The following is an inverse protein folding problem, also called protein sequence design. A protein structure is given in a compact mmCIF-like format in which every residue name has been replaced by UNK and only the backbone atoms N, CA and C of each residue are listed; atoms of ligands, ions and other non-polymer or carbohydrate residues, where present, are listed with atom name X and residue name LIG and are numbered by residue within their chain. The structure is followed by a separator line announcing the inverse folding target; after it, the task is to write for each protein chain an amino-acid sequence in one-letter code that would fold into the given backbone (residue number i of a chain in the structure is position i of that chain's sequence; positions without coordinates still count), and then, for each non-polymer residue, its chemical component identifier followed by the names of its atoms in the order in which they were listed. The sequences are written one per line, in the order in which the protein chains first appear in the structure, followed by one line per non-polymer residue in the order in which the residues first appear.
data_IF_291149606190
#
_entry.id   IF_291149606190
#
_cell.length_a   1.000
_cell.length_b   1.000
_cell.length_c   1.000
_cell.angle_alpha   90.00
_cell.angle_beta   90.00
_cell.angle_gamma   90.00
#
_symmetry.space_group_name_H-M   'P 1'
#
loop_
_entity.id
_entity.type
_entity.pdbx_description
1 polymer ?
#
# COMPACT_ATOMS: atom_id res chain seq x y z
N UNK A 1 -6.66 -13.36 -8.11
CA UNK A 1 -5.33 -12.61 -7.99
C UNK A 1 -4.72 -13.86 -6.59
N UNK A 2 -5.44 -13.78 -5.58
CA UNK A 2 -5.20 -14.96 -4.77
C UNK A 2 -5.22 -16.12 -4.85
N UNK A 3 -5.79 -17.00 -5.63
CA UNK A 3 -5.86 -17.82 -5.82
C UNK A 3 -4.93 -18.42 -6.66
N UNK A 4 -4.48 -17.37 -7.30
CA UNK A 4 -2.88 -17.51 -7.92
C UNK A 4 -1.70 -16.82 -7.40
N UNK A 5 -1.66 -17.06 -6.43
CA UNK A 5 -0.56 -16.29 -5.33
C UNK A 5 -0.01 -14.82 -5.90
N UNK A 6 -0.65 -14.09 -6.45
CA UNK A 6 -0.68 -13.17 -6.92
C UNK A 6 -1.11 -11.80 -6.43
N UNK A 7 -0.89 -10.64 -6.07
CA UNK A 7 -1.07 -9.08 -5.34
C UNK A 7 -1.27 -8.05 -6.13
N UNK A 8 -2.22 -7.41 -5.84
CA UNK A 8 -2.21 -5.38 -6.24
C UNK A 8 -0.89 -5.04 -5.35
N UNK A 9 0.67 -4.88 -5.59
CA UNK A 9 1.46 -4.79 -4.49
C UNK A 9 1.03 -3.06 -4.04
N UNK A 10 0.50 -2.34 -4.99
CA UNK A 10 0.17 -1.00 -4.08
C UNK A 10 -0.71 -0.95 -3.38
N UNK A 11 -1.57 -2.10 -2.98
CA UNK A 11 -2.01 -2.46 -1.64
C UNK A 11 -3.46 -1.36 -1.26
N UNK A 12 -4.11 -1.21 -2.47
CA UNK A 12 -5.45 -0.32 -2.50
C UNK A 12 -6.37 -0.24 -1.42
N UNK A 13 -6.94 0.62 -0.54
CA UNK A 13 -7.32 0.38 0.57
C UNK A 13 -9.44 0.17 0.14
N UNK A 14 -9.71 -0.31 1.29
CA UNK A 14 -11.24 -0.66 1.49
C UNK A 14 -11.91 0.57 2.19
N UNK A 15 -12.29 1.51 1.43
CA UNK A 15 -13.12 2.53 1.64
C UNK A 15 -14.06 2.51 2.87
N UNK A 16 -14.69 1.23 2.37
CA UNK A 16 -16.62 0.95 2.77
C UNK A 16 -16.71 1.07 4.14
N UNK A 17 -15.78 0.78 5.32
CA UNK A 17 -15.64 1.12 6.57
C UNK A 17 -15.59 2.65 6.80
N UNK A 18 -14.57 3.84 6.11
CA UNK A 18 -14.82 4.85 6.04
C UNK A 18 -15.80 5.69 5.69
N UNK A 19 -16.33 4.84 4.94
CA UNK A 19 -17.73 5.79 4.20
C UNK A 19 -18.53 5.31 4.09
N UNK A 20 -19.17 4.32 5.30
CA UNK A 20 -20.39 4.11 5.86
C UNK A 20 -21.06 3.30 5.14
N UNK A 21 -20.53 2.62 3.60
CA UNK A 21 -20.90 2.18 2.18
C UNK A 21 -20.91 0.51 2.48
N UNK A 22 -22.16 0.01 1.74
CA UNK A 22 -22.16 -1.41 1.32
C UNK A 22 -21.53 -1.83 0.30
N UNK A 23 -21.69 -1.11 -1.25
CA UNK A 23 -21.27 -1.38 -2.24
C UNK A 23 -19.47 -2.02 -2.41
N UNK A 24 -19.50 -2.65 -3.74
CA UNK A 24 -17.71 -3.29 -3.55
C UNK A 24 -17.41 -2.81 -4.13
N UNK A 25 -16.08 -2.16 -3.96
CA UNK A 25 -15.18 -1.33 -4.61
C UNK A 25 -14.93 -2.26 -5.67
N UNK A 26 -14.63 -1.07 -6.80
CA UNK A 26 -14.16 -1.51 -8.23
C UNK A 26 -12.62 -1.21 -8.63
N UNK A 27 -12.51 -1.94 -9.64
CA UNK A 27 -11.22 -2.02 -9.68
C UNK A 27 -10.89 -0.63 -11.00
N UNK A 28 -11.99 -0.26 -11.41
CA UNK A 28 -11.94 1.33 -11.92
C UNK A 28 -12.03 2.55 -11.26
N UNK A 29 -12.55 2.13 -10.18
CA UNK A 29 -12.46 3.40 -8.82
C UNK A 29 -11.25 3.25 -8.10
N UNK A 30 -11.10 2.26 -7.95
CA UNK A 30 -9.30 1.97 -7.44
C UNK A 30 -8.30 3.04 -8.67
N UNK A 31 -8.46 2.93 -9.49
CA UNK A 31 -7.68 3.30 -11.14
C UNK A 31 -8.11 5.13 -10.79
N UNK A 32 -9.42 5.04 -10.96
CA UNK A 32 -9.43 6.70 -11.62
C UNK A 32 -9.34 7.69 -9.97
N UNK A 33 -8.96 7.15 -8.67
CA UNK A 33 -8.96 7.64 -7.88
C UNK A 33 -7.40 7.56 -7.55
N UNK A 34 -6.43 6.85 -8.39
CA UNK A 34 -5.33 6.20 -7.91
C UNK A 34 -4.73 5.97 -6.65
N UNK A 35 -5.89 4.77 -6.16
CA UNK A 35 -5.39 4.54 -4.34
C UNK A 35 -4.82 3.40 -4.23
N UNK A 36 -3.48 3.91 -3.34
CA UNK A 36 -2.68 3.33 -2.52
C UNK A 36 -2.62 3.31 -0.84
N UNK A 37 -2.11 2.19 -1.17
CA UNK A 37 -1.93 2.16 0.67
C UNK A 37 -0.72 1.99 1.38
N UNK A 38 -0.45 1.52 2.46
CA UNK A 38 0.86 1.44 2.99
C UNK A 38 2.53 1.27 2.07
N UNK A 39 2.35 0.18 1.32
CA UNK A 39 3.32 -0.12 0.29
C UNK A 39 3.77 0.78 -0.73
N UNK A 40 3.01 1.69 -0.68
CA UNK A 40 3.39 3.08 -1.18
C UNK A 40 4.84 2.73 -0.92
N UNK A 41 5.34 3.60 -0.08
CA UNK A 41 6.79 3.82 0.26
C UNK A 41 7.72 3.16 -0.13
N UNK A 42 7.50 1.51 -0.67
CA UNK A 42 8.30 0.99 -1.24
C UNK A 42 8.20 0.32 -2.40
N UNK A 43 7.25 0.76 -3.29
CA UNK A 43 6.44 -0.35 -4.67
C UNK A 43 6.37 1.11 -5.73
N UNK A 44 5.41 2.02 -4.85
CA UNK A 44 5.42 3.12 -5.74
C UNK A 44 3.54 2.90 -6.10
N UNK A 45 2.98 3.86 -6.43
CA UNK A 45 1.24 3.89 -6.36
C UNK A 45 0.80 3.09 -7.40
N UNK A 46 -0.65 2.55 -7.21
CA UNK A 46 -1.43 2.20 -8.18
C UNK A 46 -1.11 2.67 -10.01
N UNK A 47 -0.65 3.67 -10.13
CA UNK A 47 -0.67 4.59 -11.57
C UNK A 47 0.83 3.86 -12.48
N UNK A 48 1.87 3.57 -10.97
CA UNK A 48 3.14 2.85 -11.18
C UNK A 48 2.74 1.73 -11.75
N UNK A 49 1.96 0.97 -11.62
CA UNK A 49 1.11 -0.88 -11.86
C UNK A 49 0.60 -0.67 -13.00
N UNK A 50 0.04 0.24 -13.81
CA UNK A 50 -0.40 0.58 -15.49
C UNK A 50 -0.20 0.49 -16.42
N UNK A 51 -0.50 -0.35 -16.70
CA UNK A 51 0.05 -0.96 -18.38
C UNK A 51 -0.93 -0.58 -19.54
N UNK A 52 -2.10 -0.39 -19.16
CA UNK A 52 -3.06 0.04 -20.24
C UNK A 52 -4.36 0.14 -19.86
N UNK A 53 -5.02 1.06 -20.62
CA UNK A 53 -6.21 1.49 -20.65
C UNK A 53 -7.14 1.65 -21.58
N UNK A 54 -8.40 1.48 -21.35
CA UNK A 54 -9.36 1.84 -22.44
C UNK A 54 -10.89 2.13 -21.65
N UNK A 55 -11.11 3.54 -21.89
CA UNK A 55 -12.03 4.65 -21.24
C UNK A 55 -13.26 5.17 -22.77
N UNK A 56 -13.90 5.85 -22.56
CA UNK A 56 -14.72 6.34 -23.40
C UNK A 56 -14.30 7.79 -22.74
N UNK A 57 -14.10 9.21 -23.61
CA UNK A 57 -13.87 10.35 -23.60
C UNK A 57 -15.42 11.15 -23.41
N UNK A 58 -15.28 12.62 -23.16
CA UNK A 58 -16.36 13.30 -22.72
C UNK A 58 -17.14 13.51 -24.43
N UNK A 59 -16.60 13.38 -25.52
CA UNK A 59 -17.60 13.53 -27.00
C UNK A 59 -17.95 11.81 -27.28
N UNK A 60 -17.96 10.67 -26.24
CA UNK A 60 -17.99 9.44 -26.48
C UNK A 60 -17.29 8.34 -27.23
N UNK A 61 -16.16 9.41 -27.63
CA UNK A 61 -15.22 8.18 -28.32
C UNK A 61 -14.42 7.15 -27.61
N UNK A 62 -14.39 6.12 -28.26
CA UNK A 62 -13.55 5.14 -27.21
C UNK A 62 -12.02 4.97 -27.61
N UNK A 63 -11.32 5.73 -26.64
CA UNK A 63 -10.06 5.68 -26.62
C UNK A 63 -9.05 4.18 -26.39
N UNK A 64 -8.18 3.76 -27.14
CA UNK A 64 -7.69 2.62 -26.28
C UNK A 64 -5.94 2.85 -26.29
N UNK A 65 -5.35 3.49 -24.69
CA UNK A 65 -3.60 3.60 -25.27
C UNK A 65 -2.82 2.69 -24.15
N UNK A 66 -1.97 2.37 -24.33
CA UNK A 66 -0.72 1.32 -23.71
C UNK A 66 -1.42 -0.47 -23.89
N UNK A 67 -0.46 -0.63 -23.52
CA UNK A 67 -1.61 -2.62 -23.28
C UNK A 67 -0.81 -3.63 -22.56
N UNK A 68 -0.30 -4.81 -22.43
CA UNK A 68 0.16 -5.58 -21.52
C UNK A 68 1.73 -5.95 -21.74
N UNK A 69 2.35 -4.75 -22.28
CA UNK A 69 3.81 -4.23 -21.98
C UNK A 69 4.25 -3.47 -21.29
N UNK A 70 5.72 -4.12 -20.62
CA UNK A 70 6.37 -3.06 -19.37
C UNK A 70 6.84 -2.05 -20.05
N UNK A 71 6.80 -1.74 -20.87
CA UNK A 71 7.20 0.16 -22.24
C UNK A 71 6.63 -0.29 -22.88
N UNK A 72 6.04 1.37 -22.90
CA UNK A 72 5.26 1.78 -24.64
C UNK A 72 5.94 3.05 -24.48
N UNK A 73 7.04 3.76 -25.50
CA UNK A 73 7.48 4.53 -25.84
C UNK A 73 6.47 5.81 -27.30
N UNK A 74 5.11 5.50 -27.45
CA UNK A 74 4.70 5.99 -28.67
C UNK A 74 3.61 6.48 -28.19
N UNK A 75 3.83 8.17 -28.70
CA UNK A 75 2.69 8.98 -27.95
C UNK A 75 2.74 9.35 -26.54
N UNK A 76 1.49 9.81 -26.02
CA UNK A 76 1.15 10.20 -25.23
C UNK A 76 1.13 9.22 -23.93
N UNK A 77 1.16 9.53 -22.33
CA UNK A 77 0.80 8.47 -21.79
C UNK A 77 -0.13 8.27 -20.66
N UNK A 78 -1.42 8.31 -21.85
CA UNK A 78 -2.78 8.37 -21.57
C UNK A 78 -3.08 7.39 -20.15
N UNK A 79 -2.12 6.59 -20.34
CA UNK A 79 -2.25 5.26 -19.24
C UNK A 79 -2.22 6.08 -17.90
N UNK A 80 -0.77 6.70 -17.76
CA UNK A 80 -0.84 7.56 -16.22
C UNK A 80 -1.44 8.83 -16.35
N UNK A 81 -2.34 9.30 -16.94
CA UNK A 81 -2.97 10.33 -17.33
C UNK A 81 -4.20 9.90 -16.70
N UNK A 82 -5.03 9.08 -17.02
CA UNK A 82 -6.28 8.42 -16.71
C UNK A 82 -6.13 8.06 -14.96
N UNK A 83 -5.25 7.54 -14.63
CA UNK A 83 -5.46 7.08 -13.02
C UNK A 83 -4.88 8.74 -12.02
N UNK A 84 -5.75 8.08 -11.56
CA UNK A 84 -6.18 9.93 -10.80
C UNK A 84 -6.70 10.93 -10.90
N UNK A 85 -7.52 10.52 -12.14
CA UNK A 85 -8.10 11.53 -12.94
C UNK A 85 -9.79 11.46 -12.81
N UNK A 86 -10.11 11.16 -11.58
CA UNK A 86 -11.36 11.13 -10.90
C UNK A 86 -12.74 11.27 -11.93
N UNK A 87 -12.34 10.50 -13.01
CA UNK A 87 -13.89 10.01 -13.80
C UNK A 87 -13.87 11.53 -14.45
N UNK A 88 -13.28 12.59 -14.44
CA UNK A 88 -12.86 14.13 -15.26
C UNK A 88 -12.85 14.01 -16.73
N UNK A 89 -11.86 12.82 -16.89
CA UNK A 89 -11.47 12.95 -18.52
C UNK A 89 -12.00 11.41 -19.30
N UNK A 90 -12.55 10.87 -18.40
CA UNK A 90 -13.79 9.69 -18.92
C UNK A 90 -14.20 8.31 -18.35
N UNK A 91 -14.70 7.88 -19.29
CA UNK A 91 -15.12 6.51 -18.17
C UNK A 91 -14.16 5.27 -18.42
N UNK A 92 -14.04 4.66 -17.56
CA UNK A 92 -12.94 3.25 -17.76
C UNK A 92 -13.56 2.49 -17.71
N UNK A 93 -13.45 1.53 -18.54
CA UNK A 93 -13.93 0.56 -19.56
C UNK A 93 -13.06 -0.72 -18.82
N UNK A 94 -11.62 -0.65 -19.48
CA UNK A 94 -10.86 -1.98 -19.55
C UNK A 94 -9.33 -0.93 -18.70
N UNK A 95 -8.92 -1.92 -17.59
CA UNK A 95 -7.99 -1.79 -17.22
C UNK A 95 -6.68 -2.77 -17.30
N UNK A 96 -5.36 -2.75 -17.51
CA UNK A 96 -4.43 -3.77 -17.71
C UNK A 96 -3.55 -3.45 -16.78
N UNK A 97 -3.23 -4.14 -15.84
CA UNK A 97 -2.25 -3.77 -14.33
C UNK A 97 -1.50 -4.74 -14.23
N UNK A 98 0.21 -4.16 -13.60
CA UNK A 98 0.79 -5.73 -13.26
C UNK A 98 0.92 -5.75 -12.08
N UNK A 99 1.04 -7.26 -11.49
CA UNK A 99 0.64 -7.80 -10.51
C UNK A 99 2.03 -8.34 -10.25
N UNK A 100 2.49 -8.68 -8.82
CA UNK A 100 3.51 -9.00 -7.94
C UNK A 100 3.15 -10.21 -7.41
N UNK A 101 3.86 -11.24 -6.93
CA UNK A 101 3.77 -12.34 -6.33
C UNK A 101 3.40 -11.76 -4.98
N UNK A 102 2.72 -12.85 -4.35
CA UNK A 102 2.43 -12.57 -2.53
C UNK A 102 3.89 -12.75 -1.97
N UNK A 103 4.37 -12.15 -1.04
CA UNK A 103 5.15 -12.38 0.00
C UNK A 103 5.13 -13.56 1.08
N UNK A 104 6.39 -15.02 0.73
CA UNK A 104 5.87 -15.97 1.61
C UNK A 104 5.60 -15.58 3.11
N UNK A 105 6.23 -14.47 3.76
CA UNK A 105 5.66 -14.13 5.11
C UNK A 105 6.17 -12.85 5.73
N UNK A 106 5.74 -11.79 6.25
CA UNK A 106 5.82 -11.39 6.37
C UNK A 106 6.41 -11.10 8.96
N UNK A 107 7.12 -9.60 8.65
CA UNK A 107 6.73 -9.30 10.22
C UNK A 107 6.71 -7.67 10.48
N UNK A 108 6.65 -7.39 11.38
CA UNK A 108 6.22 -5.80 12.19
C UNK A 108 7.40 -6.07 12.87
N UNK A 109 8.40 -4.77 12.99
CA UNK A 109 9.07 -4.17 14.23
C UNK A 109 7.82 -3.70 14.60
N UNK A 110 8.04 -3.68 16.13
CA UNK A 110 6.87 -2.08 16.42
C UNK A 110 7.54 -1.48 17.87
N UNK A 111 7.91 -0.09 18.07
CA UNK A 111 8.51 0.29 19.05
C UNK A 111 7.62 1.28 19.50
N UNK A 112 7.23 0.69 21.12
CA UNK A 112 6.45 1.88 21.90
C UNK A 112 6.90 2.99 22.42
N UNK A 113 6.15 3.96 22.51
CA UNK A 113 6.17 5.01 23.63
C UNK A 113 7.01 6.36 22.52
N UNK A 114 7.23 6.52 21.53
CA UNK A 114 7.54 7.30 20.69
C UNK A 114 6.81 8.54 20.46
N UNK A 115 6.94 10.01 21.05
CA UNK A 115 6.86 10.86 20.29
C UNK A 115 6.58 11.32 18.93
N UNK A 116 5.34 12.33 18.53
CA UNK A 116 5.42 12.15 16.69
C UNK A 116 6.70 12.49 16.24
N UNK A 117 7.43 13.32 16.75
CA UNK A 117 8.25 13.79 16.12
C UNK A 117 9.60 12.67 16.19
N UNK A 118 9.87 11.69 17.29
CA UNK A 118 10.78 10.75 17.09
C UNK A 118 10.52 9.77 16.50
N UNK A 119 8.93 9.44 16.02
CA UNK A 119 8.50 8.49 15.64
C UNK A 119 9.00 8.94 13.78
N UNK A 120 8.73 10.03 13.51
CA UNK A 120 9.00 10.81 12.07
C UNK A 120 10.36 9.88 12.08
N UNK A 121 11.42 10.22 12.70
CA UNK A 121 12.98 9.90 12.68
C UNK A 121 13.21 8.55 12.61
N UNK A 122 12.58 7.84 13.50
CA UNK A 122 12.25 6.20 13.73
C UNK A 122 12.15 5.27 12.23
N UNK A 123 11.20 5.92 11.62
CA UNK A 123 10.42 5.87 10.42
C UNK A 123 11.43 6.70 9.12
N UNK A 124 11.77 7.32 9.07
CA UNK A 124 13.10 7.61 8.35
C UNK A 124 14.23 7.15 8.35
N UNK A 125 14.81 7.09 9.08
CA UNK A 125 16.27 6.02 9.61
C UNK A 125 15.46 4.98 9.09
N UNK A 126 14.70 4.28 9.53
CA UNK A 126 14.09 2.47 9.26
C UNK A 126 13.83 2.14 7.37
N UNK A 127 13.30 3.30 6.77
CA UNK A 127 13.31 3.66 4.86
C UNK A 127 14.53 3.57 4.88
N UNK A 128 15.23 4.44 4.96
CA UNK A 128 16.53 4.95 4.58
C UNK A 128 17.70 4.08 5.06
N UNK A 129 17.02 2.58 5.60
CA UNK A 129 17.78 1.36 5.75
C UNK A 129 18.39 0.81 4.50
N UNK A 130 19.27 -0.88 4.15
CA UNK A 130 19.33 -1.34 3.20
C UNK A 130 18.31 -2.55 3.64
N UNK A 131 17.05 -2.60 4.73
CA UNK A 131 16.58 -4.14 4.96
C UNK A 131 15.14 -3.85 4.55
N UNK A 132 14.85 -3.15 3.10
CA UNK A 132 13.43 -3.52 2.88
C UNK A 132 12.53 -2.91 3.43
N UNK A 133 11.83 -1.80 3.65
CA UNK A 133 10.96 -1.85 4.97
C UNK A 133 9.78 -1.31 3.71
N UNK A 134 8.52 -2.42 4.20
CA UNK A 134 7.24 -2.27 3.17
C UNK A 134 6.30 -1.40 3.24
N UNK A 135 6.34 -0.84 5.00
CA UNK A 135 5.38 -0.15 5.29
C UNK A 135 5.94 0.55 6.10
N UNK A 136 5.24 1.90 6.99
CA UNK A 136 5.70 2.68 8.19
C UNK A 136 4.30 3.16 8.18
N UNK A 137 4.35 3.33 9.39
CA UNK A 137 2.96 3.92 10.13
C UNK A 137 3.45 4.21 11.90
N UNK A 138 3.08 5.75 12.15
CA UNK A 138 2.97 5.78 13.41
C UNK A 138 1.57 5.94 14.38
N UNK A 139 1.02 5.44 14.93
CA UNK A 139 -0.52 5.43 15.71
C UNK A 139 -0.04 6.40 17.15
N UNK A 140 -0.56 7.58 16.76
CA UNK A 140 -0.31 8.30 18.37
C UNK A 140 -1.36 7.93 19.78
N UNK A 141 -1.97 7.46 19.41
CA UNK A 141 -3.00 6.60 20.43
C UNK A 141 -2.80 5.12 19.64
N UNK A 142 -2.68 4.07 20.27
CA UNK A 142 -2.56 3.02 19.77
C UNK A 142 -4.02 2.58 20.61
N UNK A 143 -4.03 0.91 20.16
CA UNK A 143 -5.44 0.37 20.85
C UNK A 143 -5.42 0.57 22.10
N UNK A 144 -4.13 -0.01 23.23
CA UNK A 144 -4.31 -0.13 24.66
C UNK A 144 -3.77 1.64 25.44
N UNK A 145 -3.66 3.08 24.16
CA UNK A 145 -3.66 4.10 24.74
C UNK A 145 -2.26 5.00 24.68
N UNK A 146 -1.75 4.00 24.31
CA UNK A 146 0.14 4.60 24.27
C UNK A 146 0.46 3.98 22.59
N UNK A 147 1.33 5.11 22.29
CA UNK A 147 1.85 5.61 21.07
C UNK A 147 2.80 3.99 20.55
N UNK A 148 2.62 3.76 19.43
CA UNK A 148 3.10 2.70 18.81
C UNK A 148 3.50 3.00 17.11
N UNK A 149 4.79 2.94 17.05
CA UNK A 149 5.73 2.62 15.66
C UNK A 149 5.65 1.46 14.78
N UNK A 150 5.28 1.62 13.50
CA UNK A 150 4.82 0.04 13.35
C UNK A 150 5.89 -0.13 11.81
N UNK A 151 7.05 -1.08 11.50
CA UNK A 151 7.75 -1.15 10.63
C UNK A 151 7.63 -2.17 10.06
N UNK A 152 6.75 -2.79 8.60
CA UNK A 152 6.83 -4.18 8.31
C UNK A 152 7.73 -4.31 7.28
N UNK A 153 8.12 -5.39 7.00
CA UNK A 153 8.89 -6.59 6.34
C UNK A 153 8.82 -7.43 5.78
N UNK A 154 8.39 -7.45 4.35
CA UNK A 154 7.48 -8.80 3.77
C UNK A 154 8.58 -9.47 2.93
N UNK A 155 8.28 -10.58 2.31
CA UNK A 155 9.48 -11.21 1.54
C UNK A 155 9.53 -12.73 1.70
N UNK A 156 10.84 -13.62 1.49
CA UNK A 156 11.23 -14.85 2.01
C UNK A 156 11.17 -15.08 2.99
N UNK A 157 11.07 -16.28 3.31
CA UNK A 157 10.67 -16.62 4.90
C UNK A 157 11.79 -16.83 5.35
N UNK A 158 13.11 -17.07 4.67
CA UNK A 158 14.66 -17.26 5.06
C UNK A 158 14.97 -16.17 5.25
N UNK A 159 14.36 -14.80 4.87
CA UNK A 159 15.20 -12.94 4.86
C UNK A 159 14.04 -12.63 6.11
N UNK A 160 12.68 -13.08 6.37
CA UNK A 160 12.12 -11.84 6.77
C UNK A 160 12.91 -11.42 8.19
N UNK A 161 12.83 -13.16 8.68
CA UNK A 161 13.30 -12.96 10.30
C UNK A 161 14.78 -11.77 10.33
N UNK A 162 15.49 -11.93 9.82
CA UNK A 162 17.14 -11.70 9.51
C UNK A 162 16.77 -9.98 9.61
N UNK A 163 15.75 -9.44 8.40
CA UNK A 163 16.08 -8.31 8.35
C UNK A 163 14.51 -7.47 9.45
N UNK A 164 14.07 -8.03 9.88
CA UNK A 164 13.55 -7.54 11.25
C UNK A 164 14.62 -7.52 12.22
N UNK A 165 15.43 -8.45 12.44
CA UNK A 165 15.66 -8.29 13.56
C UNK A 165 17.08 -6.99 13.75
N UNK A 166 17.36 -7.08 12.27
CA UNK A 166 18.38 -6.18 11.84
C UNK A 166 18.03 -4.13 12.05
N UNK A 167 16.43 -4.38 11.59
CA UNK A 167 15.60 -3.01 11.63
C UNK A 167 15.43 -3.46 13.52
N UNK A 168 15.14 -3.83 14.15
CA UNK A 168 15.09 -3.76 15.30
C UNK A 168 16.20 -3.28 16.51
N UNK A 169 17.76 -3.80 15.69
CA UNK A 169 18.74 -3.38 16.16
C UNK A 169 18.94 -1.99 16.09
N UNK A 170 18.48 -1.27 15.01
CA UNK A 170 18.58 0.18 15.18
C UNK A 170 18.18 0.57 16.24
N UNK A 171 17.23 0.41 17.21
CA UNK A 171 16.53 0.64 17.56
C UNK A 171 16.99 0.59 19.40
N UNK A 172 17.96 -0.44 19.18
CA UNK A 172 18.54 -1.47 20.91
C UNK A 172 17.71 -0.51 21.74
N UNK A 173 17.84 1.08 21.87
CA UNK A 173 17.38 1.74 23.44
C UNK A 173 15.99 1.90 23.37
N UNK A 174 15.49 1.53 22.64
CA UNK A 174 14.18 1.93 22.60
C UNK A 174 13.44 0.51 23.14
N UNK A 175 11.77 0.67 23.53
CA UNK A 175 10.87 -0.25 23.63
C UNK A 175 10.62 -1.07 22.19
N UNK A 176 11.32 -1.86 22.21
CA UNK A 176 11.41 -2.31 20.57
C UNK A 176 10.68 -4.38 20.85
N UNK A 177 9.71 -3.96 20.55
CA UNK A 177 9.66 -5.87 19.86
C UNK A 177 8.78 -6.42 18.68
N UNK A 178 9.26 -7.31 18.24
CA UNK A 178 8.68 -8.21 16.71
C UNK A 178 7.82 -8.50 16.44
N UNK A 179 6.70 -8.35 15.87
CA UNK A 179 5.25 -9.30 15.38
C UNK A 179 5.97 -10.26 14.46
N UNK A 180 6.16 -11.45 14.69
CA UNK A 180 6.16 -12.88 13.47
C UNK A 180 5.09 -13.72 13.24
N UNK A 181 4.22 -13.48 13.60
CA UNK A 181 3.45 -13.67 12.79
C UNK A 181 2.28 -13.23 11.80
N UNK A 182 2.56 -13.95 10.54
CA UNK A 182 1.91 -13.08 9.33
C UNK A 182 0.87 -13.04 9.04
N UNK A 183 -0.37 -13.46 10.09
CA UNK A 183 -1.26 -13.25 10.07
C UNK A 183 -2.10 -12.30 11.19
N UNK A 184 -0.96 -12.25 12.09
CA UNK A 184 -1.29 -10.75 13.06
C UNK A 184 -0.78 -9.41 11.95
N UNK A 185 0.22 -9.71 11.57
CA UNK A 185 0.89 -8.91 10.72
C UNK A 185 0.56 -8.08 9.43
N UNK A 186 -0.64 -9.18 8.84
CA UNK A 186 -1.60 -8.91 7.67
C UNK A 186 -3.11 -8.04 8.34
N UNK A 187 -3.20 -8.40 9.43
CA UNK A 187 -4.71 -7.83 10.30
C UNK A 187 -3.85 -6.46 10.76
N UNK A 188 -2.92 -6.14 11.48
CA UNK A 188 -3.08 -4.89 11.93
C UNK A 188 -2.63 -3.96 10.51
N UNK A 189 -1.99 -4.57 9.58
CA UNK A 189 -1.41 -3.27 8.16
C UNK A 189 -2.74 -3.18 7.30
N UNK A 190 -3.87 -4.13 7.37
CA UNK A 190 -4.95 -4.08 7.23
C UNK A 190 -5.84 -3.16 7.66
N UNK A 191 -5.99 -2.58 8.87
CA UNK A 191 -6.13 -2.11 9.90
C UNK A 191 -5.72 -0.22 9.47
N UNK A 192 -4.99 -0.28 9.72
CA UNK A 192 -3.53 0.96 8.54
C UNK A 192 -4.10 1.57 7.34
N UNK A 193 -3.80 0.60 6.65
CA UNK A 193 -4.48 0.61 5.17
C UNK A 193 -6.11 1.00 5.19
N UNK A 194 -6.79 0.48 5.82
CA UNK A 194 -8.29 0.84 5.82
C UNK A 194 -8.66 2.19 6.49
N UNK A 195 -7.47 2.97 6.95
CA UNK A 195 -7.76 3.50 8.05
C UNK A 195 -8.76 3.62 9.30
N UNK A 196 -8.75 2.19 9.18
CA UNK A 196 -10.04 1.69 10.77
C UNK A 196 -9.89 2.81 11.73
N UNK A 197 -9.10 3.63 11.99
CA UNK A 197 -9.16 4.69 13.49
C UNK A 197 -10.25 5.43 13.11
N UNK A 198 -11.24 5.49 11.71
CA UNK A 198 -11.57 6.72 11.70
C UNK A 198 -13.09 6.20 11.24
N UNK A 199 -13.18 5.17 11.04
CA UNK A 199 -14.23 4.25 10.96
C UNK A 199 -15.77 5.04 11.47
N UNK A 200 -15.24 5.05 12.79
CA UNK A 200 -16.53 5.60 13.74
C UNK A 200 -16.49 7.18 14.37
N UNK A 201 -15.39 8.07 13.59
CA UNK A 201 -15.22 9.06 13.91
C UNK A 201 -16.83 9.99 13.38
N UNK A 202 -17.25 10.70 14.05
CA UNK A 202 -18.47 11.52 14.09
C UNK A 202 -18.03 13.12 14.07
#
# INVERSE_FOLDING_TARGET
LDAEGQRLAFEPMDHRGLMGTSGAPTIGGVVAANVSGPRRVSVGACRDFMLGVRFVDGTGTIVKNGGRVMKNVTGYDLVKLMSGSWGTLGVLSEVSLKVLPKPETAACVMIDGLSDADAVRAMAKALGSPFEVSGAAHIPVGLDGHPVTMLRIEGFAGSVPYRADQIAGLFGEMAVWVDRDPEAVTKSWAWVRDVSAFHDAE
#
